data_IF_311319164818
#
_entry.id   IF_311319164818
#
_cell.length_a   1.000
_cell.length_b   1.000
_cell.length_c   1.000
_cell.angle_alpha   90.00
_cell.angle_beta   90.00
_cell.angle_gamma   90.00
#
_symmetry.space_group_name_H-M   'P 1'
#
loop_
_entity.id
_entity.type
_entity.pdbx_description
1 polymer ?
#
# COMPACT_ATOMS: atom_id res chain seq x y z
N UNK A 1 -1.08 17.97 -1.77
CA UNK A 1 -1.59 16.50 -1.93
C UNK A 1 -2.99 17.25 -1.80
N UNK A 2 -3.77 16.23 -2.13
CA UNK A 2 -5.13 16.16 -1.82
C UNK A 2 -6.06 15.98 -0.19
N UNK A 3 -6.82 16.62 0.14
CA UNK A 3 -7.74 16.16 1.07
C UNK A 3 -8.61 14.64 0.57
N UNK A 4 -7.65 13.41 2.01
CA UNK A 4 -7.87 12.11 1.09
C UNK A 4 -9.92 12.16 0.94
N UNK A 5 -10.99 12.18 1.47
CA UNK A 5 -11.86 12.58 1.17
C UNK A 5 -12.58 12.81 -0.07
N UNK A 6 -11.40 12.64 -1.20
CA UNK A 6 -11.65 13.21 -2.46
C UNK A 6 -11.68 11.97 -3.13
N UNK A 7 -10.92 10.46 -2.39
CA UNK A 7 -11.55 9.10 -2.80
C UNK A 7 -13.07 8.96 -3.28
N UNK A 8 -13.93 9.55 -2.18
CA UNK A 8 -15.42 9.36 -2.58
C UNK A 8 -15.92 10.14 -3.36
N UNK A 9 -15.25 11.02 -4.33
CA UNK A 9 -15.81 11.59 -5.28
C UNK A 9 -14.99 10.64 -7.01
N UNK A 10 -14.70 9.59 -6.62
CA UNK A 10 -13.86 9.65 -7.85
C UNK A 10 -14.48 8.25 -8.07
N UNK A 11 -14.76 7.85 -9.56
CA UNK A 11 -15.63 7.09 -10.37
C UNK A 11 -15.53 5.45 -9.66
N UNK A 12 -14.20 4.90 -9.71
CA UNK A 12 -14.38 3.84 -8.62
C UNK A 12 -14.84 3.27 -7.51
N UNK A 13 -14.53 4.51 -6.79
CA UNK A 13 -15.69 4.62 -5.63
C UNK A 13 -16.93 5.23 -5.43
N UNK A 14 -17.46 5.78 -6.27
CA UNK A 14 -19.21 5.78 -6.66
C UNK A 14 -19.36 4.62 -7.05
N UNK A 15 -18.89 3.95 -8.04
CA UNK A 15 -19.66 2.63 -8.30
C UNK A 15 -19.44 1.38 -7.60
N UNK A 16 -18.34 1.07 -6.49
CA UNK A 16 -18.29 0.02 -6.06
C UNK A 16 -18.82 0.22 -4.59
N UNK A 17 -18.46 1.58 -4.24
CA UNK A 17 -17.93 1.87 -2.56
C UNK A 17 -16.64 1.44 -2.33
N UNK A 18 -15.76 1.28 -2.86
CA UNK A 18 -14.44 1.21 -2.30
C UNK A 18 -13.22 1.58 -3.05
N UNK A 19 -12.20 1.97 -2.75
CA UNK A 19 -10.84 1.75 -2.86
C UNK A 19 -10.21 1.41 -2.69
N UNK A 20 -8.97 0.37 -2.96
CA UNK A 20 -8.16 -0.15 -2.79
C UNK A 20 -6.65 0.40 -3.61
N UNK A 21 -5.45 0.32 -2.58
CA UNK A 21 -4.62 0.46 -3.41
C UNK A 21 -3.57 -0.90 -3.53
N UNK A 22 -2.37 -1.08 -4.21
CA UNK A 22 -1.94 -2.32 -4.51
C UNK A 22 -0.41 -2.17 -3.81
N UNK A 23 0.13 -3.35 -3.12
CA UNK A 23 1.18 -3.60 -2.33
C UNK A 23 2.61 -3.67 -3.40
N UNK A 24 3.50 -3.07 -3.34
CA UNK A 24 4.53 -3.97 -4.39
C UNK A 24 4.34 -5.55 -4.54
N UNK A 25 4.87 -5.89 -5.87
CA UNK A 25 4.63 -6.89 -6.28
C UNK A 25 5.81 -8.18 -5.71
N UNK A 26 5.34 -8.72 -4.89
CA UNK A 26 6.69 -9.36 -4.37
C UNK A 26 6.53 -10.75 -4.32
N UNK A 27 7.28 -11.60 -5.21
CA UNK A 27 7.32 -13.17 -4.64
C UNK A 27 7.70 -13.40 -3.34
N UNK A 28 6.84 -14.46 -3.15
CA UNK A 28 6.85 -15.06 -1.45
C UNK A 28 5.98 -16.00 -1.60
N UNK A 29 6.59 -17.38 -0.59
CA UNK A 29 5.36 -18.40 -0.46
C UNK A 29 4.62 -18.04 0.93
N UNK A 30 4.73 -17.12 1.27
CA UNK A 30 3.65 -16.70 2.52
C UNK A 30 2.47 -16.05 2.19
N UNK A 31 1.80 -15.96 3.46
CA UNK A 31 -0.28 -15.35 2.91
C UNK A 31 -0.51 -16.62 2.67
N UNK A 32 -1.48 -15.61 1.95
CA UNK A 32 -2.56 -16.16 0.47
C UNK A 32 -1.95 -16.87 -0.42
N UNK A 33 -0.18 -16.43 -0.40
CA UNK A 33 0.27 -17.37 -1.09
C UNK A 33 1.25 -18.57 -0.68
N UNK A 34 0.98 -18.82 0.27
CA UNK A 34 0.92 -19.93 0.93
C UNK A 34 1.00 -21.26 -0.06
N UNK A 35 1.84 -22.58 0.05
CA UNK A 35 1.31 -23.63 -0.25
C UNK A 35 0.61 -24.58 -0.03
N UNK A 36 -0.93 -25.33 0.00
CA UNK A 36 -1.59 -26.13 1.26
C UNK A 36 -1.49 -27.28 0.11
N UNK A 37 -0.95 -28.49 0.74
CA UNK A 37 -0.73 -29.54 -0.46
C UNK A 37 -0.54 -29.50 -1.82
N UNK A 38 0.02 -28.63 -2.87
CA UNK A 38 0.44 -28.66 -4.04
C UNK A 38 -0.56 -27.15 -4.46
N UNK A 39 -1.37 -26.51 -3.58
CA UNK A 39 -2.37 -25.62 -4.32
C UNK A 39 -1.66 -24.15 -3.29
N UNK A 40 -2.04 -23.38 -4.12
CA UNK A 40 -2.16 -22.08 -3.74
C UNK A 40 -3.32 -21.78 -2.17
N UNK A 41 -2.64 -21.06 -1.27
CA UNK A 41 -4.01 -21.24 -0.43
C UNK A 41 -5.35 -19.96 -0.32
N UNK A 42 -4.63 -19.00 -1.64
CA UNK A 42 -6.10 -18.12 -1.87
C UNK A 42 -6.85 -19.07 -2.84
N UNK A 43 -6.38 -19.75 -3.49
CA UNK A 43 -7.16 -20.56 -4.35
C UNK A 43 -8.27 -21.54 -3.80
N UNK A 44 -7.34 -22.37 -2.54
CA UNK A 44 -8.18 -23.22 -1.47
C UNK A 44 -9.02 -22.25 -0.42
N UNK A 45 -8.57 -21.41 -0.32
CA UNK A 45 -9.97 -20.45 0.62
C UNK A 45 -10.89 -20.39 0.02
N UNK A 46 -10.93 -19.81 -1.39
CA UNK A 46 -12.13 -19.45 -2.36
C UNK A 46 -12.94 -20.68 -2.16
N UNK A 47 -12.19 -21.82 -2.45
CA UNK A 47 -13.16 -23.19 -3.09
C UNK A 47 -13.78 -23.49 -1.63
N UNK A 48 -12.82 -23.58 -0.52
CA UNK A 48 -13.30 -24.59 1.10
C UNK A 48 -14.40 -23.41 1.73
N UNK A 49 -14.45 -22.11 1.18
CA UNK A 49 -14.96 -21.42 2.13
C UNK A 49 -16.56 -21.54 2.25
N UNK A 50 -16.80 -21.09 3.29
CA UNK A 50 -18.41 -21.85 3.88
C UNK A 50 -19.20 -20.64 3.77
N UNK A 51 -19.74 -20.37 2.34
CA UNK A 51 -20.45 -19.43 1.50
C UNK A 51 -21.88 -19.45 2.31
N UNK A 52 -22.25 -20.95 2.52
CA UNK A 52 -23.60 -21.11 3.53
C UNK A 52 -23.90 -20.19 4.63
N UNK A 53 -22.85 -20.18 5.49
CA UNK A 53 -22.63 -19.39 6.52
C UNK A 53 -23.00 -17.84 6.61
N UNK A 54 -22.77 -17.27 5.64
CA UNK A 54 -23.00 -16.02 4.58
C UNK A 54 -24.05 -15.80 4.17
N UNK A 55 -24.83 -16.87 3.92
CA UNK A 55 -26.41 -16.51 2.40
C UNK A 55 -25.55 -16.42 1.14
N UNK A 56 -24.32 -17.11 0.81
CA UNK A 56 -24.03 -16.40 -0.55
C UNK A 56 -24.31 -18.00 -1.39
N UNK A 57 -24.01 -17.91 -2.84
CA UNK A 57 -23.94 -19.06 -3.75
C UNK A 57 -22.45 -20.03 -2.94
N UNK A 58 -23.25 -21.25 -3.19
CA UNK A 58 -21.77 -22.06 -3.27
C UNK A 58 -20.56 -22.18 -4.25
N UNK A 59 -19.37 -22.73 -3.81
CA UNK A 59 -18.55 -22.59 -4.93
C UNK A 59 -17.50 -21.40 -5.36
N UNK A 60 -16.48 -21.35 -5.64
CA UNK A 60 -15.42 -20.39 -6.05
C UNK A 60 -16.36 -19.39 -7.18
N UNK A 61 -16.13 -18.05 -7.31
CA UNK A 61 -16.86 -17.47 -8.28
C UNK A 61 -15.88 -16.38 -8.36
N UNK A 62 -14.43 -15.83 -8.68
CA UNK A 62 -13.67 -14.97 -8.71
C UNK A 62 -13.91 -13.83 -9.81
N UNK A 63 -13.83 -12.60 -9.26
CA UNK A 63 -14.16 -11.59 -9.71
C UNK A 63 -13.22 -11.73 -10.86
N UNK A 64 -12.98 -10.62 -11.53
CA UNK A 64 -11.90 -9.72 -12.59
C UNK A 64 -10.98 -9.77 -12.19
N UNK A 65 -10.82 -9.31 -11.05
CA UNK A 65 -9.27 -8.84 -10.60
C UNK A 65 -8.39 -10.25 -9.85
N UNK A 66 -9.58 -11.50 -9.89
CA UNK A 66 -8.71 -12.52 -10.02
C UNK A 66 -7.97 -13.40 -11.18
N UNK A 67 -8.20 -12.63 -12.35
CA UNK A 67 -8.40 -13.08 -13.00
C UNK A 67 -6.69 -13.89 -13.88
N UNK A 68 -7.15 -14.91 -14.51
CA UNK A 68 -5.66 -15.76 -14.51
C UNK A 68 -4.85 -15.49 -14.97
N UNK A 69 -4.98 -14.29 -15.80
CA UNK A 69 -3.51 -14.02 -17.38
C UNK A 69 -3.31 -12.61 -17.04
N UNK A 70 -3.56 -12.18 -15.97
CA UNK A 70 -3.53 -10.69 -15.57
C UNK A 70 -3.42 -10.68 -13.77
N UNK A 71 -3.79 -11.70 -13.16
CA UNK A 71 -3.52 -11.16 -11.91
C UNK A 71 -2.23 -11.87 -11.10
N UNK A 72 -1.53 -10.96 -10.35
CA UNK A 72 -0.35 -11.19 -9.54
C UNK A 72 -1.03 -12.24 -8.69
N UNK A 73 -1.75 -11.60 -7.75
CA UNK A 73 -2.12 -12.68 -6.92
C UNK A 73 -2.75 -14.14 -7.32
N UNK A 74 -3.50 -14.31 -8.44
CA UNK A 74 -3.75 -15.46 -8.98
C UNK A 74 -2.93 -16.13 -8.79
N UNK A 75 -2.08 -15.65 -10.29
CA UNK A 75 -0.45 -16.41 -10.66
C UNK A 75 0.49 -16.83 -9.77
N UNK A 76 -0.05 -16.35 -8.29
CA UNK A 76 1.25 -16.76 -6.77
C UNK A 76 2.28 -15.64 -7.77
N UNK A 77 2.67 -14.85 -8.38
CA UNK A 77 3.45 -13.77 -8.53
C UNK A 77 3.68 -13.18 -7.19
N UNK A 78 2.78 -12.36 -6.52
CA UNK A 78 3.14 -11.82 -5.28
C UNK A 78 2.58 -12.50 -4.31
N UNK A 79 2.87 -12.52 -2.76
CA UNK A 79 2.70 -12.13 -1.45
C UNK A 79 1.58 -11.55 -0.59
N UNK A 80 1.55 -10.20 -1.77
CA UNK A 80 0.91 -9.05 -0.88
C UNK A 80 0.29 -8.12 -2.26
N UNK A 81 -1.03 -8.17 -2.29
CA UNK A 81 -2.32 -7.55 -2.95
C UNK A 81 -1.89 -6.22 -2.76
N UNK A 82 -2.17 -5.89 -1.59
CA UNK A 82 -2.92 -4.66 -0.84
C UNK A 82 -1.70 -4.02 0.18
N UNK A 83 -1.77 -2.35 0.00
CA UNK A 83 -1.80 -1.63 0.94
C UNK A 83 -2.56 -1.60 1.53
N UNK A 84 -2.58 -1.89 3.04
CA UNK A 84 -3.73 -1.01 3.52
C UNK A 84 -3.62 0.33 4.48
N UNK A 85 -2.73 1.25 4.20
CA UNK A 85 -2.61 2.31 4.86
C UNK A 85 -3.84 3.78 4.28
N UNK A 86 -4.20 2.66 3.37
CA UNK A 86 -5.45 3.97 2.92
C UNK A 86 -6.17 3.02 2.64
N UNK A 87 -7.67 3.33 3.03
CA UNK A 87 -8.19 2.15 2.32
C UNK A 87 -10.03 2.85 2.25
N UNK A 88 -10.83 3.02 1.25
CA UNK A 88 -12.18 3.72 1.49
C UNK A 88 -13.08 2.59 1.29
N UNK A 89 -14.02 2.03 2.13
CA UNK A 89 -15.19 1.49 2.11
C UNK A 89 -16.50 2.06 2.57
N UNK A 90 -17.44 2.09 1.22
CA UNK A 90 -18.68 2.25 1.91
C UNK A 90 -19.60 1.02 2.87
N UNK A 91 -20.04 1.00 4.20
CA UNK A 91 -20.22 0.13 4.75
C UNK A 91 -21.74 -0.69 4.40
N UNK A 92 -22.28 0.57 4.21
CA UNK A 92 -24.14 0.38 3.55
C UNK A 92 -24.03 -0.13 2.57
N UNK A 93 -22.90 -0.27 1.75
CA UNK A 93 -23.23 -1.18 0.25
C UNK A 93 -22.58 -2.33 0.30
N UNK A 94 -21.60 -2.91 1.20
CA UNK A 94 -20.79 -3.72 1.44
C UNK A 94 -20.84 -4.98 1.24
N UNK A 95 -22.53 -5.35 0.99
CA UNK A 95 -22.94 -6.60 1.38
C UNK A 95 -22.82 -7.26 2.82
N UNK A 96 -22.40 -8.56 2.47
CA UNK A 96 -21.41 -9.31 3.04
C UNK A 96 -20.35 -9.47 3.58
N UNK A 97 -19.14 -8.49 2.71
CA UNK A 97 -17.89 -8.29 2.94
C UNK A 97 -17.57 -7.66 4.46
N UNK A 98 -18.16 -6.99 5.41
CA UNK A 98 -17.88 -6.94 6.57
C UNK A 98 -18.33 -7.77 7.63
N UNK A 99 -18.74 -8.78 6.91
CA UNK A 99 -19.88 -9.66 8.18
C UNK A 99 -18.27 -10.78 7.58
N UNK A 100 -17.79 -11.12 6.37
CA UNK A 100 -17.29 -11.53 5.93
C UNK A 100 -15.17 -11.49 6.53
N UNK A 101 -15.40 -9.75 6.68
CA UNK A 101 -14.38 -9.34 6.85
C UNK A 101 -14.26 -9.60 8.62
N UNK A 102 -15.36 -9.53 9.41
CA UNK A 102 -15.03 -10.07 10.75
C UNK A 102 -14.95 -11.54 11.24
N UNK A 103 -15.30 -11.89 10.60
CA UNK A 103 -14.75 -13.53 10.54
C UNK A 103 -13.33 -13.78 9.95
N UNK A 104 -13.13 -12.88 9.22
CA UNK A 104 -11.96 -13.51 8.79
C UNK A 104 -10.62 -13.20 9.66
N UNK A 105 -10.72 -11.65 10.20
CA UNK A 105 -10.02 -11.44 11.48
C UNK A 105 -10.15 -11.99 12.72
N UNK A 106 -11.48 -12.98 12.83
CA UNK A 106 -11.66 -13.56 14.46
C UNK A 106 -11.31 -15.10 14.53
N UNK A 107 -11.67 -15.17 13.04
CA UNK A 107 -11.61 -16.92 13.01
C UNK A 107 -10.51 -17.09 11.99
N UNK A 108 -10.62 -16.85 10.75
CA UNK A 108 -9.88 -17.09 9.89
C UNK A 108 -7.99 -17.08 10.13
N UNK A 109 -7.80 -15.99 10.65
CA UNK A 109 -6.18 -15.57 10.98
C UNK A 109 -6.02 -16.26 11.81
N UNK A 110 -6.70 -17.12 12.88
CA UNK A 110 -6.18 -17.61 14.05
C UNK A 110 -5.80 -18.98 13.46
N UNK A 111 -7.02 -19.74 12.30
CA UNK A 111 -6.44 -21.36 11.33
C UNK A 111 -4.93 -20.81 10.70
N UNK A 112 -5.05 -20.12 10.03
CA UNK A 112 -4.35 -19.80 8.96
C UNK A 112 -3.83 -18.23 8.57
N UNK A 113 -2.45 -18.06 8.15
CA UNK A 113 -2.10 -16.38 8.66
C UNK A 113 -1.64 -16.24 6.84
N UNK A 114 -2.92 -15.53 6.56
CA UNK A 114 -3.13 -15.50 4.99
C UNK A 114 -3.12 -13.82 4.50
N UNK A 115 -2.11 -13.25 5.61
CA UNK A 115 -2.10 -11.72 5.62
C UNK A 115 -1.00 -11.16 6.45
N UNK A 116 -0.60 -10.22 5.97
CA UNK A 116 0.73 -9.50 6.72
C UNK A 116 -0.02 -8.52 7.44
N UNK A 117 -0.50 -8.48 8.62
CA UNK A 117 -1.47 -8.03 9.48
C UNK A 117 -2.93 -7.73 9.29
N UNK A 118 -3.34 -6.73 8.62
CA UNK A 118 -5.01 -6.58 8.51
C UNK A 118 -4.88 -6.52 6.59
N UNK A 119 -3.74 -6.00 5.83
CA UNK A 119 -3.64 -5.83 4.38
C UNK A 119 -4.78 -6.62 3.87
N UNK A 120 -4.47 -7.65 3.72
CA UNK A 120 -5.26 -8.55 2.20
C UNK A 120 -6.64 -8.93 3.11
N UNK A 121 -6.85 -8.56 4.20
CA UNK A 121 -8.37 -8.96 4.92
C UNK A 121 -9.14 -8.47 4.11
N UNK A 122 -8.90 -6.89 3.87
CA UNK A 122 -10.17 -6.21 3.17
C UNK A 122 -10.29 -6.67 1.55
N UNK A 123 -9.96 -6.73 0.94
CA UNK A 123 -10.07 -7.17 -0.71
C UNK A 123 -10.68 -8.61 -0.73
N UNK A 124 -10.17 -9.70 0.28
CA UNK A 124 -10.26 -11.10 0.37
C UNK A 124 -11.59 -11.52 1.14
N UNK A 125 -11.90 -10.76 1.50
CA UNK A 125 -13.65 -10.22 2.04
C UNK A 125 -14.37 -9.78 1.18
N UNK A 126 -13.70 -9.03 0.10
CA UNK A 126 -15.00 -8.56 -0.69
C UNK A 126 -15.23 -9.59 -1.85
N UNK A 127 -14.16 -10.24 -2.52
CA UNK A 127 -13.74 -11.63 -3.66
C UNK A 127 -14.88 -12.43 -2.66
N UNK A 128 -14.84 -12.82 -0.67
CA UNK A 128 -15.33 -14.12 -0.95
C UNK A 128 -17.07 -13.82 -0.66
N UNK A 129 -17.40 -12.60 -0.40
CA UNK A 129 -18.71 -11.61 -0.61
C UNK A 129 -19.23 -12.15 -1.90
N UNK A 130 -18.55 -12.20 -2.97
CA UNK A 130 -18.86 -12.31 -4.19
C UNK A 130 -19.73 -10.95 -4.74
N UNK A 131 -18.69 -9.63 -3.91
CA UNK A 131 -19.33 -7.88 -4.04
C UNK A 131 -18.20 -7.65 -4.84
N UNK A 132 -18.32 -7.00 -5.79
CA UNK A 132 -18.04 -5.81 -6.86
C UNK A 132 -16.74 -4.52 -5.72
N UNK A 133 -15.43 -5.19 -6.08
CA UNK A 133 -14.79 -4.08 -5.73
C UNK A 133 -13.95 -2.77 -6.73
N UNK A 134 -12.97 -2.21 -6.09
CA UNK A 134 -12.00 -1.35 -7.37
C UNK A 134 -10.84 -1.05 -5.99
N UNK A 135 -9.93 -1.72 -7.26
CA UNK A 135 -8.53 -1.22 -6.93
C UNK A 135 -7.97 0.31 -7.64
N UNK A 136 -7.24 1.21 -7.42
CA UNK A 136 -6.59 2.00 -7.94
C UNK A 136 -6.02 1.36 -9.49
N UNK A 137 -6.49 2.06 -10.68
CA UNK A 137 -5.89 1.87 -11.91
C UNK A 137 -4.13 1.27 -11.96
N UNK A 138 -3.60 2.20 -11.00
CA UNK A 138 -2.15 2.44 -10.72
C UNK A 138 -1.47 1.75 -9.80
N UNK A 139 -0.37 1.25 -10.25
CA UNK A 139 0.49 0.34 -9.05
C UNK A 139 1.25 1.48 -8.18
N UNK A 140 1.97 0.67 -7.27
CA UNK A 140 2.19 1.21 -6.09
C UNK A 140 3.42 2.17 -6.67
N UNK A 141 3.67 3.32 -5.75
CA UNK A 141 5.09 4.16 -6.23
C UNK A 141 5.86 4.26 -5.03
N UNK A 142 7.09 4.54 -4.74
CA UNK A 142 7.85 5.09 -3.50
C UNK A 142 8.12 6.05 -3.71
N UNK A 143 8.61 6.98 -2.52
CA UNK A 143 9.21 7.56 -2.21
C UNK A 143 10.92 7.85 -1.74
N UNK A 144 11.99 8.58 -2.50
CA UNK A 144 13.43 7.98 -2.37
C UNK A 144 13.72 8.37 -0.70
N UNK A 145 13.37 7.53 0.46
CA UNK A 145 13.14 7.75 1.90
C UNK A 145 14.20 7.03 2.48
N UNK A 146 15.29 5.82 1.52
CA UNK A 146 16.49 5.24 2.00
C UNK A 146 17.13 6.33 1.96
N UNK A 147 18.44 5.54 2.79
CA UNK A 147 19.80 6.45 2.94
C UNK A 147 20.83 6.34 2.12
N UNK A 148 20.62 4.89 0.86
CA UNK A 148 21.18 4.51 0.08
C UNK A 148 21.73 5.42 -1.14
N UNK A 149 21.55 6.82 -1.36
CA UNK A 149 21.72 7.92 -2.34
C UNK A 149 21.02 7.42 -3.29
N UNK A 150 20.09 6.91 -3.83
CA UNK A 150 19.05 6.64 -4.77
C UNK A 150 19.39 7.14 -6.11
N UNK A 151 19.72 8.45 -5.71
CA UNK A 151 19.64 9.78 -7.18
C UNK A 151 21.19 9.67 -7.65
N UNK A 152 22.17 9.46 -6.65
CA UNK A 152 23.74 9.23 -7.30
C UNK A 152 24.12 7.89 -7.80
N UNK A 153 23.45 6.84 -6.87
CA UNK A 153 23.82 5.23 -6.91
C UNK A 153 23.14 4.63 -8.27
N UNK A 154 21.69 4.66 -8.02
CA UNK A 154 20.93 4.11 -9.30
C UNK A 154 19.60 5.11 -9.64
N UNK A 155 19.68 6.05 -10.10
CA UNK A 155 18.90 6.95 -10.65
C UNK A 155 17.18 6.73 -11.07
N UNK A 156 17.34 5.65 -11.53
CA UNK A 156 16.07 5.27 -12.28
C UNK A 156 15.05 4.46 -11.49
N UNK A 157 16.03 3.94 -9.97
CA UNK A 157 15.49 2.91 -9.00
C UNK A 157 15.47 3.62 -7.49
N UNK A 158 14.49 3.88 -7.10
CA UNK A 158 14.29 4.40 -6.05
C UNK A 158 13.76 3.40 -4.41
N UNK A 159 14.31 3.31 -3.35
CA UNK A 159 14.09 2.89 -2.34
C UNK A 159 13.22 3.29 -1.38
N UNK A 160 11.97 2.99 -0.44
CA UNK A 160 11.42 3.70 0.16
C UNK A 160 10.22 3.20 0.90
N UNK A 161 9.45 4.40 1.47
CA UNK A 161 8.06 4.31 1.77
C UNK A 161 7.14 4.43 0.50
N UNK A 162 6.22 3.56 0.62
CA UNK A 162 4.97 3.66 -0.48
C UNK A 162 4.50 4.93 -0.87
N UNK A 163 4.23 4.85 -1.93
CA UNK A 163 3.25 6.31 -2.63
C UNK A 163 2.23 5.82 -3.19
N UNK A 164 0.89 6.52 -3.42
CA UNK A 164 -0.16 6.30 -4.16
C UNK A 164 -0.36 7.97 -4.53
N UNK A 165 -0.98 7.13 -6.26
CA UNK A 165 -1.84 8.25 -6.68
C UNK A 165 -3.39 8.73 -6.56
N UNK A 166 -3.95 9.18 -7.02
CA UNK A 166 -5.21 9.99 -7.41
C UNK A 166 -5.99 8.58 -8.26
N UNK A 167 -7.19 7.64 -7.39
CA UNK A 167 -7.17 5.95 -8.84
C UNK A 167 -8.16 6.57 -9.02
N UNK A 168 -7.37 7.81 -10.43
CA UNK A 168 -8.36 8.09 -11.54
C UNK A 168 -7.55 7.88 -13.00
N UNK A 169 -8.08 7.48 -14.21
CA UNK A 169 -7.79 6.56 -15.49
C UNK A 169 -7.46 7.98 -16.26
N UNK A 170 -6.86 9.11 -15.49
CA UNK A 170 -6.58 10.09 -16.50
C UNK A 170 -4.58 10.09 -16.94
N UNK A 171 -4.03 10.96 -17.70
CA UNK A 171 -2.91 11.75 -18.03
C UNK A 171 -1.84 12.27 -17.08
N UNK A 172 -2.55 12.63 -16.26
CA UNK A 172 -2.56 13.61 -14.78
C UNK A 172 -1.80 12.55 -14.10
N UNK A 173 -0.33 13.12 -13.66
CA UNK A 173 0.04 11.87 -12.01
C UNK A 173 -0.01 13.27 -10.80
N UNK A 174 -0.97 12.34 -10.34
CA UNK A 174 -1.13 13.70 -9.42
C UNK A 174 -1.25 12.30 -8.22
N UNK A 175 0.12 12.94 -7.08
CA UNK A 175 0.55 12.24 -5.79
C UNK A 175 -0.55 12.07 -5.08
N UNK A 176 -1.28 11.66 -4.38
CA UNK A 176 -2.36 11.38 -3.57
C UNK A 176 -2.40 11.59 -2.14
N UNK A 177 -1.44 10.20 -1.61
CA UNK A 177 -0.60 9.94 -0.51
C UNK A 177 0.23 9.35 -0.09
N UNK A 178 1.47 9.25 1.21
CA UNK A 178 2.61 8.60 1.48
C UNK A 178 2.04 7.95 2.95
N UNK A 179 2.43 6.21 2.60
CA UNK A 179 2.78 5.01 3.87
C UNK A 179 4.11 5.71 4.38
N UNK A 180 4.06 6.71 5.13
CA UNK A 180 5.80 6.97 5.41
C UNK A 180 5.77 7.35 7.17
N UNK A 181 5.70 6.58 7.56
CA UNK A 181 5.72 6.63 9.60
C UNK A 181 7.33 7.15 9.25
N UNK A 182 8.14 6.10 9.07
CA UNK A 182 9.16 6.57 8.63
C UNK A 182 9.82 8.39 8.37
N UNK A 183 8.95 9.20 7.61
CA UNK A 183 9.48 10.62 7.70
C UNK A 183 8.81 11.04 8.39
N UNK A 184 7.96 10.73 9.31
CA UNK A 184 7.85 11.56 11.00
C UNK A 184 8.63 10.79 12.01
N UNK A 185 8.92 10.19 12.09
CA UNK A 185 10.38 9.73 13.14
C UNK A 185 10.88 8.68 12.04
N UNK A 186 12.24 9.19 11.85
CA UNK A 186 13.24 8.83 11.34
C UNK A 186 14.55 7.37 11.84
N UNK A 187 13.76 7.57 13.35
CA UNK A 187 14.49 6.32 13.98
C UNK A 187 13.41 5.67 14.84
N UNK A 188 12.63 4.57 13.64
CA UNK A 188 11.37 3.71 14.28
C UNK A 188 12.49 2.83 15.19
N UNK A 189 12.62 3.00 16.42
CA UNK A 189 13.42 1.55 17.29
C UNK A 189 13.70 2.31 18.71
N UNK A 190 13.83 2.02 19.52
CA UNK A 190 15.12 2.29 20.89
C UNK A 190 16.31 2.52 20.97
N UNK A 191 16.55 3.72 21.06
CA UNK A 191 17.96 4.04 21.24
C UNK A 191 18.97 3.03 21.06
N UNK A 192 19.02 1.87 22.07
CA UNK A 192 19.80 0.76 21.90
C UNK A 192 19.89 0.48 20.52
N UNK A 193 18.61 0.10 19.95
CA UNK A 193 18.10 -0.92 18.78
C UNK A 193 19.09 -0.24 17.30
N UNK A 194 19.49 1.14 17.64
CA UNK A 194 20.07 2.01 16.47
C UNK A 194 21.26 1.66 16.17
N UNK A 195 21.98 1.42 16.97
CA UNK A 195 22.96 0.74 16.64
C UNK A 195 23.27 -0.56 15.73
N UNK A 196 22.66 -1.56 15.72
CA UNK A 196 22.16 -2.66 15.02
C UNK A 196 21.02 -2.28 13.83
N UNK A 197 20.77 -1.21 13.49
CA UNK A 197 19.67 -0.93 12.24
C UNK A 197 20.40 -0.38 10.72
N UNK A 198 19.85 -1.77 9.94
CA UNK A 198 20.87 -1.54 8.92
C UNK A 198 20.88 -0.47 8.21
N UNK A 199 21.38 -0.22 7.02
CA UNK A 199 20.88 1.21 6.30
C UNK A 199 19.86 1.09 5.45
N UNK A 200 18.86 0.26 5.53
CA UNK A 200 17.71 0.17 4.87
C UNK A 200 16.28 0.33 6.01
N UNK A 201 17.13 0.36 7.09
CA UNK A 201 16.04 0.74 8.29
C UNK A 201 16.33 2.15 8.46
N UNK A 202 17.54 2.64 8.13
CA UNK A 202 17.57 3.97 8.29
C UNK A 202 16.75 5.13 6.88
N UNK A 203 16.08 6.43 7.58
CA UNK A 203 15.26 7.04 6.63
C UNK A 203 15.95 8.53 6.52
N UNK A 204 15.57 8.80 4.81
CA UNK A 204 16.12 10.12 4.56
C UNK A 204 14.84 10.62 5.08
N UNK A 205 15.23 11.60 5.98
CA UNK A 205 13.51 12.09 6.41
C UNK A 205 13.61 13.58 5.26
N UNK A 206 14.37 13.91 4.48
CA UNK A 206 14.09 14.96 3.24
C UNK A 206 13.92 14.25 2.03
N UNK A 207 13.19 13.46 1.52
CA UNK A 207 13.41 12.81 -0.03
C UNK A 207 13.15 13.93 -0.77
N UNK A 208 13.67 13.68 -1.87
CA UNK A 208 13.34 14.66 -3.54
C UNK A 208 12.70 14.37 -4.23
N UNK A 209 12.87 13.11 -4.94
CA UNK A 209 11.81 12.20 -5.35
C UNK A 209 11.28 11.30 -5.32
N UNK A 210 10.01 10.83 -5.93
CA UNK A 210 9.17 9.77 -6.29
C UNK A 210 9.55 8.55 -7.51
N UNK A 211 8.64 7.78 -6.99
CA UNK A 211 8.64 7.12 -8.48
C UNK A 211 7.83 7.61 -9.37
N UNK A 212 7.58 7.70 -10.77
CA UNK A 212 6.62 8.33 -11.70
C UNK A 212 5.55 7.29 -11.69
N UNK A 213 4.38 8.06 -11.37
CA UNK A 213 2.83 7.23 -11.25
C UNK A 213 2.94 5.91 -13.21
N UNK A 214 2.60 5.20 -12.70
CA UNK A 214 2.67 3.74 -13.96
C UNK A 214 1.92 2.61 -13.46
N UNK A 215 1.28 1.69 -14.12
CA UNK A 215 0.31 0.85 -14.09
C UNK A 215 1.58 -0.34 -13.35
N UNK A 216 0.41 -1.24 -12.67
CA UNK A 216 0.70 -1.93 -11.67
C UNK A 216 1.81 -3.46 -12.86
N UNK A 217 3.35 -3.23 -12.24
CA UNK A 217 4.11 -4.62 -12.58
C UNK A 217 5.53 -5.20 -11.51
N UNK A 218 5.76 -6.07 -11.87
CA UNK A 218 6.93 -6.48 -11.17
C UNK A 218 8.04 -5.32 -11.26
N UNK A 219 8.91 -5.82 -10.02
CA UNK A 219 10.39 -4.86 -10.18
C UNK A 219 11.09 -5.43 -10.95
N UNK A 220 11.68 -4.24 -11.98
CA UNK A 220 12.44 -4.33 -12.97
C UNK A 220 14.07 -4.34 -13.04
N UNK A 221 14.80 -4.03 -13.85
CA UNK A 221 15.76 -4.33 -14.38
C UNK A 221 16.58 -2.43 -14.07
N UNK A 222 17.46 -2.24 -13.31
CA UNK A 222 17.82 -0.60 -13.46
C UNK A 222 18.73 -0.90 -14.72
N UNK A 223 18.64 0.34 -15.31
CA UNK A 223 19.84 0.63 -16.04
C UNK A 223 20.59 1.18 -15.86
N UNK A 224 21.07 1.42 -14.77
CA UNK A 224 22.40 2.01 -14.19
C UNK A 224 23.56 1.08 -14.08
N UNK A 225 24.70 1.30 -13.73
CA UNK A 225 25.93 0.53 -13.50
C UNK A 225 26.06 -0.36 -12.02
N UNK A 226 24.87 0.22 -11.49
CA UNK A 226 24.61 0.16 -9.79
C UNK A 226 25.08 -1.64 -9.92
N UNK A 227 25.93 -2.18 -8.45
CA UNK A 227 26.22 -3.60 -8.60
C UNK A 227 25.82 -4.59 -7.42
N UNK A 228 25.22 -2.85 -6.60
CA UNK A 228 24.83 -3.57 -5.60
C UNK A 228 23.50 -4.20 -5.46
N UNK A 229 23.32 -4.74 -4.03
CA UNK A 229 21.75 -5.52 -3.60
C UNK A 229 20.95 -4.60 -3.37
N UNK A 230 19.26 -4.47 -4.15
CA UNK A 230 18.46 -4.13 -3.90
C UNK A 230 17.50 -4.59 -2.66
N UNK A 231 17.41 -3.96 -1.65
CA UNK A 231 16.27 -4.42 -0.73
C UNK A 231 14.91 -4.13 -1.00
N UNK A 232 14.04 -4.92 -0.94
CA UNK A 232 12.93 -6.03 -0.94
C UNK A 232 11.90 -4.67 -1.12
N UNK A 233 12.03 -3.57 -0.31
CA UNK A 233 11.46 -2.06 -0.33
C UNK A 233 11.43 -1.10 -1.62
N UNK A 234 12.70 -1.31 -2.51
CA UNK A 234 12.93 -0.61 -3.77
C UNK A 234 12.12 -1.48 -5.31
N UNK A 235 11.60 -0.31 -6.15
CA UNK A 235 10.85 -0.07 -7.07
C UNK A 235 12.35 0.00 -7.90
N UNK A 236 12.79 -1.19 -8.42
CA UNK A 236 14.09 -0.95 -9.63
C UNK A 236 13.17 -0.50 -11.08
N UNK A 237 14.04 0.28 -12.02
CA UNK A 237 13.31 0.40 -13.37
C UNK A 237 12.14 1.18 -13.42
N UNK A 238 11.96 1.70 -12.28
CA UNK A 238 10.56 2.53 -12.40
C UNK A 238 10.36 3.47 -12.66
N UNK A 239 12.03 4.47 -12.16
CA UNK A 239 12.33 6.22 -13.06
C UNK A 239 12.22 6.42 -11.48
N UNK A 240 12.47 7.58 -11.55
CA UNK A 240 12.32 8.78 -10.31
C UNK A 240 11.72 10.50 -11.38
N UNK A 241 11.06 11.24 -10.42
CA UNK A 241 10.51 12.27 -10.44
C UNK A 241 10.51 12.98 -9.26
N UNK A 242 10.95 14.45 -9.43
CA UNK A 242 10.88 15.45 -8.93
C UNK A 242 9.85 15.10 -7.40
N UNK A 243 9.89 15.32 -6.75
CA UNK A 243 8.41 15.81 -5.79
C UNK A 243 7.81 16.61 -5.66
N UNK A 244 6.53 16.80 -5.76
CA UNK A 244 5.49 18.19 -5.93
C UNK A 244 6.19 18.85 -4.78
N UNK A 245 6.40 20.23 -4.82
CA UNK A 245 7.12 21.86 -4.32
C UNK A 245 5.92 21.56 -2.91
N UNK A 246 5.08 21.30 -3.02
CA UNK A 246 3.86 21.55 -1.75
C UNK A 246 4.22 20.36 -0.78
N UNK A 247 5.17 19.17 -0.96
CA UNK A 247 5.06 18.24 -0.33
C UNK A 247 6.34 18.60 0.60
N UNK A 248 6.58 19.10 0.36
CA UNK A 248 8.12 19.42 1.66
C UNK A 248 7.42 20.27 2.98
N UNK A 249 6.32 21.41 2.61
CA UNK A 249 5.59 22.01 3.51
C UNK A 249 4.68 21.15 4.22
N UNK A 250 3.83 20.07 3.06
CA UNK A 250 2.69 19.50 4.00
C UNK A 250 3.56 18.15 5.18
N UNK A 251 4.79 17.88 4.73
CA UNK A 251 5.74 16.57 5.36
C UNK A 251 6.01 17.58 6.99
N UNK A 252 6.87 18.89 6.67
CA UNK A 252 7.04 19.77 7.61
C UNK A 252 5.98 19.88 8.71
N UNK A 253 4.77 19.92 8.31
CA UNK A 253 3.14 20.20 9.18
C UNK A 253 3.11 18.92 10.28
N UNK A 254 3.35 17.82 8.81
CA UNK A 254 3.11 16.77 9.72
C UNK A 254 3.60 16.32 10.91
N UNK A 255 4.67 16.61 10.67
CA UNK A 255 6.33 16.51 11.54
C UNK A 255 5.76 17.38 12.80
N UNK A 256 5.40 18.54 12.90
CA UNK A 256 5.30 19.60 13.88
C UNK A 256 3.95 19.02 14.62
N UNK A 257 2.74 18.39 14.05
CA UNK A 257 1.66 17.72 14.84
C UNK A 257 2.16 16.61 15.29
N UNK A 258 3.23 15.85 14.69
CA UNK A 258 3.73 14.68 15.39
C UNK A 258 4.45 15.14 16.84
N UNK A 259 5.04 15.80 16.61
CA UNK A 259 6.20 16.12 17.62
C UNK A 259 5.10 16.50 18.91
N UNK A 260 4.05 17.59 18.19
CA UNK A 260 3.06 18.50 19.74
C UNK A 260 2.76 17.16 19.70
N UNK A 261 1.93 16.24 19.53
CA UNK A 261 1.47 14.83 20.42
C UNK A 261 2.81 13.99 21.12
N UNK A 262 3.70 13.76 20.46
CA UNK A 262 4.39 12.90 21.32
C UNK A 262 4.87 13.65 22.36
N UNK A 263 5.12 15.13 22.49
CA UNK A 263 5.83 15.79 23.76
C UNK A 263 4.58 16.50 24.55
N UNK A 264 3.52 15.89 24.40
CA UNK A 264 2.38 16.33 25.23
C UNK A 264 1.76 17.82 25.17
N UNK A 265 2.41 18.43 24.12
CA UNK A 265 2.20 19.71 23.78
C UNK A 265 0.42 19.83 22.86
N UNK A 266 -0.33 19.85 22.84
CA UNK A 266 -1.89 19.59 22.91
C UNK A 266 -2.23 20.91 21.93
N UNK A 267 -2.31 22.05 22.91
CA UNK A 267 -2.09 23.55 23.05
C UNK A 267 -1.54 23.95 21.49
N UNK A 268 -0.06 23.66 20.91
CA UNK A 268 0.75 23.44 19.61
C UNK A 268 -0.37 22.85 18.55
N UNK A 269 -1.39 22.57 18.95
CA UNK A 269 -1.65 21.53 17.77
C UNK A 269 -3.25 22.19 17.49
N UNK A 270 -3.78 22.90 18.66
CA UNK A 270 -4.98 23.74 18.02
C UNK A 270 -4.55 24.82 17.33
N UNK A 271 -3.13 25.13 16.60
CA UNK A 271 -3.20 26.60 15.74
C UNK A 271 -2.49 25.93 15.12
N UNK A 272 -3.60 25.96 13.94
CA UNK A 272 -3.47 26.41 12.20
C UNK A 272 -2.48 27.01 12.28
N UNK A 273 -1.11 26.76 11.88
CA UNK A 273 -0.44 27.80 10.94
C UNK A 273 -0.55 27.54 9.36
N UNK A 274 -0.56 28.74 8.70
CA UNK A 274 -0.59 28.57 7.88
C UNK A 274 0.63 28.61 7.09
N UNK A 275 1.20 27.38 6.74
CA UNK A 275 3.03 26.77 5.87
C UNK A 275 1.95 27.33 4.47
N UNK A 276 2.06 28.86 4.20
CA UNK A 276 2.00 29.14 2.73
C UNK A 276 3.23 28.93 2.09
N UNK A 277 3.56 27.72 1.64
CA UNK A 277 4.57 27.53 0.05
C UNK A 277 4.09 28.71 -0.91
N UNK A 278 5.49 29.22 -0.83
CA UNK A 278 6.07 30.16 -1.61
C UNK A 278 4.74 29.80 -3.06
N UNK A 279 3.93 30.69 -3.32
CA UNK A 279 2.59 30.97 -4.97
C UNK A 279 3.50 30.91 -5.40
#
# INVERSE_FOLDING_TARGET
MHDKAVLRTTEGYKRTGTTFFYDRVLYGQQYFNQDINGMQYLKHLLNEFDYAKFGLPPGASPTTHLNPNTSFAWRGDTCHEQDSSLVAIDKSRAGQAINIMFYLINEQHFAHDFSYGDKETFWIAFELAKHEYFFSPWGVGVIASSTNQDMEQHNDSLCGSIVHYMPVDDDKPEFLYVNGKVLLNPFPGDIDGLYRATHNVLFNPNPTHLTPRQRRRPTGISTTDYQGGYPMECLIGFGAEPLPKKFAFQLLRRRMFYFGVVMGVSPALDQCFPFDGLK
#
